data_IF_532619199478
#
_entry.id   IF_532619199478
#
_cell.length_a   1.000
_cell.length_b   1.000
_cell.length_c   1.000
_cell.angle_alpha   90.00
_cell.angle_beta   90.00
_cell.angle_gamma   90.00
#
_symmetry.space_group_name_H-M   'P 1'
#
loop_
_entity.id
_entity.type
_entity.pdbx_description
1 polymer ?
#
# COMPACT_ATOMS: atom_id res chain seq x y z
N UNK A 1 27.97 -1.36 17.79
CA UNK A 1 29.22 -2.23 18.76
C UNK A 1 28.58 -3.56 18.52
N UNK A 2 29.92 -4.26 18.82
CA UNK A 2 29.42 -5.69 18.38
C UNK A 2 28.81 -6.36 19.75
N UNK A 3 27.79 -6.83 19.69
CA UNK A 3 26.62 -7.04 20.76
C UNK A 3 27.05 -8.76 20.94
N UNK A 4 28.22 -9.15 21.78
CA UNK A 4 28.08 -10.78 21.71
C UNK A 4 26.95 -11.35 22.85
N UNK A 5 26.57 -12.01 22.20
CA UNK A 5 25.49 -12.75 23.01
C UNK A 5 25.63 -13.39 24.64
N UNK A 6 25.35 -12.23 25.33
CA UNK A 6 25.62 -12.50 27.17
C UNK A 6 24.47 -13.56 27.05
N UNK A 7 25.22 -14.87 27.59
CA UNK A 7 24.01 -15.87 28.26
C UNK A 7 24.19 -15.63 29.78
N UNK A 8 23.51 -15.63 30.58
CA UNK A 8 22.96 -15.67 31.89
C UNK A 8 22.05 -16.56 32.33
N UNK A 9 21.89 -17.33 33.31
CA UNK A 9 21.87 -18.71 33.62
C UNK A 9 21.44 -19.17 35.25
N UNK A 10 20.67 -19.88 35.54
CA UNK A 10 20.61 -19.61 37.46
C UNK A 10 20.80 -20.85 37.14
N UNK A 11 22.17 -21.27 38.00
CA UNK A 11 22.18 -22.76 38.52
C UNK A 11 22.23 -23.03 40.25
N UNK A 12 22.34 -24.27 40.38
CA UNK A 12 22.91 -24.67 41.98
C UNK A 12 23.87 -25.75 41.78
N UNK A 13 25.09 -25.58 42.73
CA UNK A 13 26.01 -25.99 42.75
C UNK A 13 26.42 -26.25 44.01
N UNK A 14 27.08 -27.46 45.12
CA UNK A 14 27.43 -28.20 45.79
C UNK A 14 26.22 -27.29 46.84
N UNK A 15 25.01 -27.27 46.59
CA UNK A 15 23.68 -27.09 47.32
C UNK A 15 23.59 -25.41 47.36
N UNK A 16 24.66 -24.33 46.62
CA UNK A 16 23.63 -23.06 47.10
C UNK A 16 23.53 -23.08 45.38
N UNK A 17 22.93 -21.44 45.32
CA UNK A 17 22.34 -20.83 43.93
C UNK A 17 23.20 -20.10 43.55
N UNK A 18 23.34 -20.06 42.58
CA UNK A 18 24.17 -19.63 41.70
C UNK A 18 23.45 -18.74 40.58
N UNK A 19 24.60 -17.16 40.52
CA UNK A 19 24.01 -16.85 38.88
C UNK A 19 25.45 -16.89 38.11
N UNK A 20 24.85 -18.02 36.84
CA UNK A 20 26.53 -17.58 35.71
C UNK A 20 26.00 -16.89 34.94
N UNK A 21 26.68 -16.21 34.05
CA UNK A 21 27.43 -15.20 33.09
C UNK A 21 28.33 -15.52 32.48
N UNK A 22 28.07 -15.94 30.84
CA UNK A 22 28.85 -15.85 29.87
C UNK A 22 28.50 -15.75 28.50
N UNK A 23 30.06 -14.99 28.54
CA UNK A 23 29.86 -14.16 27.17
C UNK A 23 30.93 -14.66 26.12
N UNK A 24 30.76 -14.83 24.62
CA UNK A 24 32.37 -15.30 23.56
C UNK A 24 32.50 -13.98 22.86
N UNK A 25 33.91 -14.02 23.22
CA UNK A 25 34.71 -12.52 22.43
C UNK A 25 35.31 -13.29 21.35
N UNK A 26 35.80 -12.96 20.26
CA UNK A 26 36.75 -13.37 19.30
C UNK A 26 38.23 -14.24 20.08
N UNK A 27 38.64 -13.87 20.51
CA UNK A 27 39.38 -14.00 20.94
C UNK A 27 39.82 -14.82 22.54
N UNK A 28 38.54 -14.84 23.09
CA UNK A 28 38.55 -14.95 24.74
C UNK A 28 37.12 -15.09 25.13
N UNK A 29 36.85 -15.63 26.56
CA UNK A 29 36.00 -16.24 26.52
C UNK A 29 35.77 -15.59 27.90
N UNK A 30 34.23 -15.11 28.38
CA UNK A 30 34.41 -14.52 29.42
C UNK A 30 33.67 -14.87 30.23
N UNK A 31 33.91 -15.47 31.80
CA UNK A 31 33.03 -16.15 32.26
C UNK A 31 33.11 -15.20 33.93
N UNK A 32 31.36 -15.71 34.39
CA UNK A 32 31.66 -14.50 35.34
C UNK A 32 30.39 -15.57 36.84
N UNK A 33 30.93 -15.88 37.65
CA UNK A 33 30.09 -16.43 38.82
C UNK A 33 29.52 -15.58 39.95
N UNK A 34 28.31 -15.63 39.95
CA UNK A 34 27.66 -15.33 41.08
C UNK A 34 26.89 -15.72 41.95
N UNK A 35 27.41 -15.54 43.41
CA UNK A 35 26.39 -16.25 44.90
C UNK A 35 25.37 -15.57 44.79
N UNK A 36 23.93 -16.39 44.56
CA UNK A 36 22.76 -15.58 44.96
C UNK A 36 22.99 -14.57 46.63
N UNK A 37 23.27 -15.76 47.59
CA UNK A 37 23.30 -15.22 48.83
C UNK A 37 24.44 -14.39 49.58
N UNK A 38 25.61 -14.57 49.10
CA UNK A 38 26.52 -13.81 49.40
C UNK A 38 26.82 -12.76 48.52
N UNK A 39 26.27 -12.30 47.47
CA UNK A 39 26.64 -11.72 46.69
C UNK A 39 28.24 -11.55 46.15
N UNK A 40 28.88 -12.76 46.18
CA UNK A 40 30.24 -12.93 45.84
C UNK A 40 30.32 -12.98 44.15
N UNK A 41 31.41 -12.52 44.02
CA UNK A 41 31.64 -12.63 42.62
C UNK A 41 33.04 -13.47 42.41
N UNK A 42 33.05 -14.09 40.78
CA UNK A 42 34.07 -14.29 40.63
C UNK A 42 34.26 -14.50 39.41
N UNK A 43 35.50 -14.07 38.23
CA UNK A 43 35.50 -13.80 37.12
C UNK A 43 36.70 -14.86 36.86
N UNK A 44 36.39 -15.12 35.34
CA UNK A 44 37.63 -15.91 34.20
C UNK A 44 37.55 -15.52 33.12
N UNK A 45 38.56 -15.06 32.37
CA UNK A 45 39.03 -14.65 31.31
C UNK A 45 40.04 -15.23 30.38
N UNK A 46 39.66 -16.63 30.16
CA UNK A 46 40.47 -17.54 29.55
C UNK A 46 40.76 -16.90 28.20
N UNK A 47 41.76 -16.81 27.49
CA UNK A 47 42.19 -16.88 25.91
C UNK A 47 42.05 -18.28 25.12
N UNK A 48 41.99 -18.21 23.75
CA UNK A 48 42.00 -19.14 22.75
C UNK A 48 43.20 -20.11 23.04
N UNK A 49 44.51 -19.76 23.02
CA UNK A 49 45.67 -20.50 23.48
C UNK A 49 45.56 -21.58 24.99
N UNK A 50 44.82 -20.76 25.72
CA UNK A 50 44.62 -21.36 27.31
C UNK A 50 43.79 -22.58 27.21
N UNK A 51 42.45 -22.04 26.66
CA UNK A 51 41.19 -23.40 26.63
C UNK A 51 42.36 -24.44 25.55
N UNK A 52 42.87 -24.09 24.54
CA UNK A 52 43.39 -25.44 23.42
C UNK A 52 45.00 -26.27 24.14
N UNK A 53 45.39 -25.41 25.21
CA UNK A 53 46.65 -26.02 26.16
C UNK A 53 46.05 -26.62 27.44
N UNK A 54 44.93 -26.25 27.70
CA UNK A 54 44.57 -26.97 28.72
C UNK A 54 43.57 -28.34 28.09
N UNK A 55 42.59 -28.32 27.01
CA UNK A 55 42.08 -29.42 26.74
C UNK A 55 43.13 -30.67 25.83
N UNK A 56 44.06 -30.16 25.32
CA UNK A 56 45.05 -30.97 25.42
C UNK A 56 45.95 -31.86 26.73
N UNK A 57 46.28 -31.00 27.54
CA UNK A 57 46.73 -31.64 28.70
C UNK A 57 45.81 -32.33 29.80
N UNK A 58 44.54 -32.31 29.30
CA UNK A 58 43.81 -33.23 29.60
C UNK A 58 43.43 -34.72 28.78
N UNK A 59 44.26 -34.83 28.04
CA UNK A 59 43.91 -35.85 27.03
C UNK A 59 42.57 -35.30 25.89
N UNK A 60 42.10 -35.15 26.03
CA UNK A 60 41.04 -34.93 25.27
C UNK A 60 40.37 -33.18 24.36
N UNK A 61 41.72 -33.50 23.10
CA UNK A 61 41.51 -31.99 22.69
C UNK A 61 39.94 -31.67 22.18
N UNK A 62 40.01 -30.21 22.39
CA UNK A 62 38.79 -29.07 21.77
C UNK A 62 38.94 -27.88 21.36
N UNK A 63 38.91 -27.68 20.20
CA UNK A 63 39.78 -26.21 19.85
C UNK A 63 38.81 -25.06 20.17
N UNK A 64 38.80 -23.69 20.19
CA UNK A 64 38.00 -22.89 21.29
C UNK A 64 36.21 -23.13 21.11
N UNK A 65 35.92 -22.82 19.61
CA UNK A 65 35.14 -23.19 19.33
C UNK A 65 34.28 -24.10 19.60
N UNK A 66 34.53 -25.31 19.36
CA UNK A 66 34.09 -26.83 19.88
C UNK A 66 33.92 -26.59 21.54
N UNK A 67 34.86 -26.21 22.53
CA UNK A 67 34.81 -25.76 23.55
C UNK A 67 33.26 -24.24 24.07
N UNK A 68 33.31 -23.53 23.23
CA UNK A 68 32.30 -22.67 23.79
C UNK A 68 31.41 -23.21 23.28
N UNK A 69 31.10 -24.05 22.31
CA UNK A 69 29.69 -24.45 21.56
C UNK A 69 29.26 -25.94 22.90
N UNK A 70 30.22 -26.51 23.51
CA UNK A 70 30.09 -27.51 24.65
C UNK A 70 29.26 -26.57 25.90
N UNK A 71 30.40 -24.99 26.71
CA UNK A 71 29.99 -24.05 27.37
C UNK A 71 28.34 -23.78 27.04
N UNK A 72 27.95 -22.90 25.67
CA UNK A 72 26.22 -23.10 25.21
C UNK A 72 25.59 -24.09 25.52
N UNK A 73 25.88 -25.05 25.38
CA UNK A 73 24.85 -26.28 25.61
C UNK A 73 24.82 -26.45 26.79
N UNK A 74 25.86 -26.51 28.11
CA UNK A 74 25.44 -26.47 29.71
C UNK A 74 25.12 -25.38 29.98
N UNK A 75 25.14 -23.91 29.69
CA UNK A 75 24.30 -22.94 30.05
C UNK A 75 22.67 -23.17 29.57
N UNK A 76 22.37 -23.58 28.62
CA UNK A 76 21.26 -24.19 28.28
C UNK A 76 20.33 -25.32 28.40
N UNK A 77 21.55 -26.04 29.24
CA UNK A 77 20.95 -27.31 29.76
C UNK A 77 20.40 -28.13 28.62
N UNK A 78 21.18 -28.18 27.60
CA UNK A 78 20.85 -28.54 26.03
C UNK A 78 21.02 -29.89 25.70
N UNK A 79 22.02 -30.40 26.21
CA UNK A 79 22.62 -31.71 26.52
C UNK A 79 23.36 -32.72 27.95
N UNK A 80 22.78 -34.10 27.78
CA UNK A 80 22.76 -35.23 29.39
C UNK A 80 24.66 -35.12 29.14
N UNK A 81 25.27 -35.37 28.01
CA UNK A 81 27.01 -35.60 28.30
C UNK A 81 27.57 -34.58 28.80
N UNK A 82 27.13 -33.40 29.19
CA UNK A 82 27.96 -32.05 29.57
C UNK A 82 27.39 -31.78 31.15
N UNK A 83 27.77 -31.40 31.82
CA UNK A 83 27.40 -31.17 33.48
C UNK A 83 28.44 -29.91 33.72
N UNK A 84 28.41 -29.49 34.62
CA UNK A 84 28.76 -28.29 35.37
C UNK A 84 29.15 -28.67 36.32
N UNK A 85 30.89 -28.52 37.24
CA UNK A 85 30.54 -28.37 38.86
C UNK A 85 31.37 -27.65 39.42
N UNK A 86 31.41 -27.46 40.54
CA UNK A 86 32.08 -25.94 41.09
C UNK A 86 32.96 -26.45 42.10
N UNK A 87 34.38 -26.10 42.03
CA UNK A 87 35.08 -26.63 43.41
C UNK A 87 35.60 -25.99 43.64
N UNK A 88 36.04 -25.21 45.05
CA UNK A 88 36.22 -24.74 45.80
C UNK A 88 37.82 -24.75 46.40
N UNK A 89 38.00 -24.03 46.83
CA UNK A 89 39.75 -24.27 47.62
C UNK A 89 40.06 -25.39 48.81
N UNK A 90 39.02 -25.41 49.38
CA UNK A 90 38.71 -26.19 50.80
C UNK A 90 37.62 -27.46 50.16
N UNK A 91 37.36 -27.56 49.33
CA UNK A 91 37.06 -28.92 48.92
C UNK A 91 38.11 -29.35 47.79
N UNK A 92 39.33 -29.02 46.98
CA UNK A 92 40.29 -29.14 46.42
C UNK A 92 41.64 -30.05 47.41
N UNK A 93 41.62 -29.19 48.70
CA UNK A 93 42.63 -29.84 49.96
C UNK A 93 41.78 -31.33 50.54
N UNK A 94 40.73 -31.39 50.44
CA UNK A 94 40.10 -32.44 50.55
C UNK A 94 40.37 -33.81 49.80
N UNK A 95 40.82 -33.63 48.34
CA UNK A 95 40.48 -34.17 46.90
C UNK A 95 42.36 -34.43 46.98
N UNK A 96 43.31 -33.44 47.97
CA UNK A 96 44.85 -33.52 47.97
C UNK A 96 45.33 -33.94 48.90
N UNK A 97 44.67 -34.19 50.09
CA UNK A 97 45.30 -34.78 51.48
C UNK A 97 45.96 -36.32 51.00
N UNK A 98 46.25 -36.80 50.18
CA UNK A 98 47.47 -37.97 49.79
C UNK A 98 48.07 -37.85 48.91
N UNK A 99 48.82 -35.87 48.54
CA UNK A 99 49.69 -35.84 47.73
C UNK A 99 49.85 -34.07 47.42
N UNK A 100 51.04 -33.94 48.42
CA UNK A 100 52.14 -33.11 48.30
C UNK A 100 51.56 -31.59 48.54
N UNK A 101 51.95 -30.96 49.75
CA UNK A 101 51.91 -29.38 50.00
C UNK A 101 52.16 -28.71 48.87
N UNK A 102 51.75 -27.59 48.54
CA UNK A 102 52.46 -26.50 47.10
C UNK A 102 52.13 -24.98 48.07
N UNK A 103 53.59 -24.50 47.81
CA UNK A 103 53.56 -23.28 48.55
C UNK A 103 52.90 -22.01 48.08
N UNK A 104 51.06 -21.53 48.34
CA UNK A 104 51.25 -20.48 48.30
C UNK A 104 50.56 -19.71 48.82
N UNK A 105 50.62 -18.29 49.11
CA UNK A 105 50.52 -17.23 50.03
C UNK A 105 49.18 -17.49 50.19
N UNK A 106 48.60 -17.45 51.41
CA UNK A 106 47.91 -17.93 52.15
C UNK A 106 46.42 -17.05 52.13
N UNK A 107 46.26 -15.69 52.22
CA UNK A 107 45.08 -14.98 51.99
C UNK A 107 44.55 -15.20 50.88
N UNK A 108 44.86 -15.31 49.15
CA UNK A 108 44.05 -15.12 48.33
C UNK A 108 43.72 -16.31 47.88
N UNK A 109 44.31 -17.70 47.83
CA UNK A 109 44.45 -19.01 47.86
C UNK A 109 43.01 -19.18 48.37
N UNK A 110 42.89 -18.77 49.71
CA UNK A 110 41.41 -19.31 50.00
C UNK A 110 39.85 -19.20 49.50
N UNK A 111 40.13 -18.51 48.94
CA UNK A 111 39.39 -17.74 48.17
C UNK A 111 38.89 -18.17 46.60
N UNK A 112 39.94 -18.83 45.70
CA UNK A 112 39.89 -18.95 44.50
C UNK A 112 39.33 -20.86 44.35
N UNK A 113 38.41 -20.60 43.19
CA UNK A 113 37.22 -21.55 42.69
C UNK A 113 37.16 -21.65 41.58
N UNK A 114 37.15 -23.27 40.77
CA UNK A 114 37.79 -23.67 39.96
C UNK A 114 36.04 -24.04 39.25
N UNK A 115 35.82 -23.54 38.25
CA UNK A 115 34.73 -23.68 37.19
C UNK A 115 35.10 -25.46 36.46
N UNK A 116 34.47 -26.11 36.85
CA UNK A 116 34.71 -27.26 35.86
C UNK A 116 33.51 -27.91 35.36
N UNK A 117 34.16 -27.65 33.53
CA UNK A 117 33.05 -27.94 32.48
C UNK A 117 33.71 -29.98 32.59
N UNK A 118 32.47 -30.64 32.70
CA UNK A 118 32.09 -32.23 32.88
C UNK A 118 31.95 -32.67 31.59
N UNK A 119 32.71 -33.47 30.84
CA UNK A 119 31.97 -34.13 29.76
C UNK A 119 32.14 -35.46 29.98
N UNK A 120 31.18 -35.87 29.75
CA UNK A 120 30.81 -37.69 30.01
C UNK A 120 30.33 -38.16 28.67
N UNK A 121 31.41 -38.97 28.28
CA UNK A 121 30.72 -39.90 27.10
C UNK A 121 30.53 -41.72 27.44
N UNK A 122 30.37 -42.32 26.76
CA UNK A 122 30.27 -43.91 27.33
C UNK A 122 31.30 -44.78 27.79
N UNK A 123 32.40 -44.40 27.48
CA UNK A 123 33.93 -45.20 27.76
C UNK A 123 34.44 -43.63 28.62
N UNK A 124 34.51 -42.51 28.50
CA UNK A 124 35.19 -41.43 29.14
C UNK A 124 34.54 -40.32 30.15
N UNK A 125 35.23 -39.96 31.07
CA UNK A 125 34.92 -38.77 31.94
C UNK A 125 35.90 -37.55 32.18
N UNK A 126 35.84 -36.37 30.98
CA UNK A 126 36.85 -35.94 31.22
C UNK A 126 36.47 -34.13 31.70
N UNK A 127 37.33 -33.95 32.42
CA UNK A 127 37.09 -32.55 33.78
C UNK A 127 37.99 -31.82 32.87
N UNK A 128 37.81 -30.28 32.78
CA UNK A 128 38.26 -29.37 32.37
C UNK A 128 38.19 -28.07 33.01
N UNK A 129 39.51 -28.01 33.87
CA UNK A 129 39.05 -26.72 34.63
C UNK A 129 39.67 -25.69 34.67
N UNK A 130 38.42 -24.65 34.79
CA UNK A 130 39.06 -23.30 34.86
C UNK A 130 38.95 -22.54 35.55
N UNK A 131 39.96 -21.74 36.28
CA UNK A 131 40.40 -21.56 37.29
C UNK A 131 40.00 -19.94 37.46
N UNK A 132 38.66 -19.59 38.33
CA UNK A 132 38.07 -18.46 38.92
C UNK A 132 38.84 -17.57 39.68
N UNK A 133 39.12 -16.39 39.78
CA UNK A 133 39.74 -15.49 40.37
C UNK A 133 38.77 -14.57 41.19
N UNK A 134 38.67 -14.13 42.31
CA UNK A 134 37.68 -13.37 43.51
C UNK A 134 37.65 -11.82 43.01
N UNK A 135 36.88 -11.91 42.21
CA UNK A 135 36.28 -10.18 41.84
C UNK A 135 35.52 -9.28 43.27
N UNK A 136 35.39 -10.14 44.39
CA UNK A 136 35.03 -9.03 45.75
C UNK A 136 33.59 -9.13 45.48
N UNK A 137 33.12 -8.28 46.58
CA UNK A 137 31.62 -8.02 46.20
C UNK A 137 31.23 -6.74 45.49
N UNK A 138 29.88 -6.57 44.64
CA UNK A 138 29.83 -5.25 44.05
C UNK A 138 29.70 -4.23 44.82
N UNK A 139 30.09 -3.38 44.47
CA UNK A 139 30.10 -1.44 45.15
C UNK A 139 28.20 -1.33 45.13
N UNK A 140 27.73 -1.13 46.23
CA UNK A 140 26.61 -0.91 46.40
C UNK A 140 25.91 0.85 45.60
N UNK A 141 27.00 1.40 45.26
CA UNK A 141 26.26 2.40 44.93
C UNK A 141 26.46 2.42 43.39
N UNK A 142 27.46 1.22 43.00
CA UNK A 142 27.33 1.27 41.23
C UNK A 142 26.27 0.72 41.11
N UNK A 143 25.67 -0.70 42.03
CA UNK A 143 24.17 -1.22 41.96
C UNK A 143 23.54 0.15 42.25
N UNK A 144 23.00 0.60 42.87
CA UNK A 144 21.91 1.67 43.00
C UNK A 144 22.21 2.76 41.81
N UNK A 145 23.16 3.22 41.23
CA UNK A 145 23.51 3.78 40.04
C UNK A 145 22.58 3.12 38.67
N UNK A 146 22.88 1.28 38.69
CA UNK A 146 22.64 0.66 37.76
C UNK A 146 21.20 0.60 37.77
N UNK A 147 20.72 0.13 39.24
CA UNK A 147 18.77 0.27 39.35
C UNK A 147 18.38 1.63 38.63
N UNK A 148 18.57 2.93 39.44
CA UNK A 148 17.89 4.35 38.95
C UNK A 148 18.26 4.61 37.36
N UNK A 149 19.18 3.98 36.85
CA UNK A 149 19.30 4.00 35.26
C UNK A 149 18.65 2.72 34.53
N UNK A 150 18.53 1.89 35.23
CA UNK A 150 17.20 1.31 34.19
C UNK A 150 15.89 1.14 34.58
N UNK A 151 15.90 1.91 35.71
CA UNK A 151 14.22 2.27 35.87
C UNK A 151 13.41 3.84 35.48
N UNK A 152 14.88 4.59 34.96
CA UNK A 152 14.79 5.77 34.32
C UNK A 152 14.22 5.47 32.63
N UNK A 153 15.62 4.09 32.24
CA UNK A 153 14.70 4.08 30.79
C UNK A 153 13.64 3.15 30.93
N UNK A 154 13.23 2.18 31.76
CA UNK A 154 11.67 1.77 31.89
C UNK A 154 10.70 3.18 31.83
N UNK A 155 11.26 4.20 32.76
CA UNK A 155 10.24 5.04 32.60
C UNK A 155 10.12 5.75 31.13
N UNK A 156 11.30 5.61 30.40
CA UNK A 156 11.21 6.43 29.19
C UNK A 156 10.45 5.59 28.58
N UNK A 157 10.44 4.16 27.98
CA UNK A 157 9.80 2.91 27.38
C UNK A 157 8.38 2.96 27.97
N UNK A 158 8.14 3.11 28.83
CA UNK A 158 6.72 3.09 28.98
C UNK A 158 6.00 4.57 28.43
N UNK A 159 6.60 5.81 28.56
CA UNK A 159 5.84 6.87 27.68
C UNK A 159 6.06 6.92 26.39
N UNK A 160 7.18 6.55 25.45
CA UNK A 160 6.93 6.10 24.65
C UNK A 160 6.17 5.16 23.81
N UNK A 161 5.91 4.04 24.73
CA UNK A 161 4.44 3.43 24.23
C UNK A 161 2.76 3.96 24.83
N UNK A 162 3.18 4.55 25.61
CA UNK A 162 1.40 5.57 25.63
C UNK A 162 1.76 6.56 24.75
N UNK A 163 2.62 7.56 24.20
CA UNK A 163 2.30 8.20 23.25
C UNK A 163 2.45 7.71 21.81
N UNK A 164 3.19 6.01 21.64
CA UNK A 164 2.26 5.72 20.28
C UNK A 164 1.39 5.16 20.88
N UNK A 165 0.87 4.59 21.05
CA UNK A 165 -0.71 4.23 21.84
C UNK A 165 -1.76 5.52 21.50
N UNK A 166 -1.42 7.05 21.83
CA UNK A 166 -2.53 7.88 22.07
C UNK A 166 -2.34 8.26 20.26
N UNK A 167 -1.26 8.05 19.51
CA UNK A 167 -0.68 8.24 18.07
C UNK A 167 -1.54 7.38 17.44
N UNK A 168 -2.12 6.28 17.80
CA UNK A 168 -3.15 4.87 17.44
C UNK A 168 -4.04 5.01 17.70
N UNK A 169 -4.62 5.67 18.67
CA UNK A 169 -6.36 6.00 18.85
C UNK A 169 -6.66 7.00 17.89
N UNK A 170 -5.83 7.89 17.60
CA UNK A 170 -6.32 9.19 16.74
C UNK A 170 -6.50 8.47 15.61
N UNK A 171 -5.45 7.88 14.95
CA UNK A 171 -5.34 7.63 13.73
C UNK A 171 -6.76 6.06 13.41
N UNK A 172 -7.11 5.51 14.63
CA UNK A 172 -8.19 4.62 14.57
C UNK A 172 -9.49 5.51 14.67
N UNK A 173 -9.50 6.77 15.37
CA UNK A 173 -10.38 7.17 15.20
C UNK A 173 -10.88 8.02 13.68
N UNK A 174 -9.97 8.71 12.89
CA UNK A 174 -9.80 8.82 11.45
C UNK A 174 -10.08 7.89 11.18
N UNK A 175 -9.65 6.76 10.80
CA UNK A 175 -10.07 5.52 9.78
C UNK A 175 -11.41 5.28 10.37
N UNK A 176 -12.27 5.22 11.46
CA UNK A 176 -13.05 5.04 11.93
C UNK A 176 -14.28 6.20 11.13
N UNK A 177 -14.09 7.19 11.03
CA UNK A 177 -14.69 8.59 10.10
C UNK A 177 -14.44 8.13 8.63
N UNK A 178 -13.30 7.87 7.79
CA UNK A 178 -13.06 7.64 6.93
C UNK A 178 -13.61 6.57 6.34
N UNK A 179 -14.68 5.29 7.03
CA UNK A 179 -14.95 4.43 7.06
C UNK A 179 -16.46 4.32 6.93
N UNK A 180 -16.69 5.28 7.48
CA UNK A 180 -18.43 6.18 7.39
C UNK A 180 -18.45 6.65 6.52
N UNK A 181 -17.61 7.51 5.89
CA UNK A 181 -18.02 8.16 4.56
C UNK A 181 -17.35 7.20 3.21
N UNK A 182 -16.67 6.20 3.49
CA UNK A 182 -16.87 5.29 2.29
C UNK A 182 -18.52 4.53 2.16
N UNK A 183 -18.72 4.09 3.00
CA UNK A 183 -19.85 3.80 2.87
C UNK A 183 -21.29 4.57 2.53
N UNK A 184 -21.51 5.80 3.05
CA UNK A 184 -22.27 6.75 2.22
C UNK A 184 -21.94 7.10 1.21
N UNK A 185 -20.74 7.17 0.78
CA UNK A 185 -20.20 7.44 -0.96
C UNK A 185 -20.94 6.11 -1.45
N UNK A 186 -20.54 5.04 -0.93
CA UNK A 186 -21.08 3.21 -1.60
C UNK A 186 -22.66 3.66 -1.74
N UNK A 187 -23.20 4.05 -0.86
CA UNK A 187 -24.99 4.18 -1.06
C UNK A 187 -25.11 4.88 -1.57
N UNK A 188 -24.65 6.24 -1.94
CA UNK A 188 -25.06 7.09 -2.89
C UNK A 188 -24.60 6.73 -4.02
N UNK A 189 -23.62 6.05 -4.70
CA UNK A 189 -22.93 5.33 -5.78
C UNK A 189 -24.49 4.23 -6.08
N UNK A 190 -25.03 3.28 -4.99
CA UNK A 190 -25.65 2.66 -5.40
C UNK A 190 -26.91 3.40 -5.85
N UNK A 191 -27.37 4.44 -5.18
CA UNK A 191 -28.60 5.09 -5.45
C UNK A 191 -28.79 5.93 -6.80
N UNK A 192 -27.44 5.98 -7.54
CA UNK A 192 -27.48 7.15 -8.76
C UNK A 192 -27.38 5.73 -9.44
N UNK A 193 -27.17 5.17 -9.17
CA UNK A 193 -27.09 3.25 -10.63
C UNK A 193 -28.48 3.22 -10.63
N UNK A 194 -29.66 3.06 -9.51
CA UNK A 194 -30.84 2.94 -9.37
C UNK A 194 -31.54 4.23 -9.77
N UNK A 195 -31.34 5.34 -9.68
CA UNK A 195 -31.67 6.52 -11.00
C UNK A 195 -31.47 6.27 -12.19
N UNK A 196 -30.25 6.32 -12.84
CA UNK A 196 -30.10 5.99 -14.33
C UNK A 196 -30.54 4.69 -14.94
N UNK A 197 -30.86 3.43 -13.61
CA UNK A 197 -31.57 2.12 -14.55
C UNK A 197 -32.97 2.51 -14.84
N UNK A 198 -33.54 3.33 -13.81
CA UNK A 198 -34.96 3.94 -14.06
C UNK A 198 -35.05 4.89 -15.18
N UNK A 199 -34.01 5.36 -15.49
CA UNK A 199 -34.12 6.54 -16.79
C UNK A 199 -33.63 5.90 -18.36
N UNK A 200 -33.06 4.78 -17.85
CA UNK A 200 -32.88 4.38 -19.27
C UNK A 200 -33.68 3.22 -19.95
N UNK A 201 -34.69 2.27 -18.49
CA UNK A 201 -35.87 1.44 -18.65
C UNK A 201 -37.02 2.59 -19.49
N UNK A 202 -37.23 3.62 -18.99
CA UNK A 202 -38.34 5.11 -20.00
C UNK A 202 -37.72 5.35 -20.94
N UNK A 203 -36.57 5.27 -21.36
CA UNK A 203 -35.99 5.96 -22.48
C UNK A 203 -35.91 4.51 -23.61
N UNK A 204 -35.82 3.44 -22.90
CA UNK A 204 -36.24 2.23 -23.75
C UNK A 204 -37.75 2.05 -24.21
N UNK A 205 -38.57 2.27 -23.00
CA UNK A 205 -40.35 2.11 -22.87
C UNK A 205 -40.22 3.59 -24.60
N UNK A 206 -39.80 4.55 -24.51
CA UNK A 206 -40.48 5.99 -25.30
C UNK A 206 -40.03 5.42 -26.78
N UNK A 207 -38.51 4.53 -26.41
CA UNK A 207 -38.17 4.05 -28.27
C UNK A 207 -38.92 3.46 -28.20
N UNK A 208 -39.35 2.18 -27.89
CA UNK A 208 -40.61 1.36 -28.42
C UNK A 208 -41.80 1.75 -28.99
N UNK A 209 -42.50 2.43 -28.02
CA UNK A 209 -43.77 3.77 -28.48
C UNK A 209 -43.55 4.39 -30.07
N UNK A 210 -42.34 4.92 -30.07
CA UNK A 210 -41.86 6.08 -30.80
C UNK A 210 -41.74 4.65 -32.45
N UNK A 211 -40.78 3.91 -32.11
CA UNK A 211 -40.70 2.63 -33.45
C UNK A 211 -42.10 2.19 -33.97
N UNK A 212 -43.09 1.71 -32.64
CA UNK A 212 -44.58 0.99 -33.26
C UNK A 212 -45.20 2.42 -33.88
N UNK A 213 -44.97 3.60 -33.51
CA UNK A 213 -46.09 4.58 -34.36
C UNK A 213 -45.45 4.63 -35.55
N UNK A 214 -43.88 4.99 -35.93
CA UNK A 214 -43.47 4.56 -37.25
C UNK A 214 -43.74 3.77 -38.32
N UNK A 215 -43.67 2.62 -37.71
CA UNK A 215 -44.48 1.71 -38.27
C UNK A 215 -45.62 1.22 -38.76
N UNK A 216 -47.03 2.26 -37.95
CA UNK A 216 -47.76 2.71 -37.94
C UNK A 216 -48.01 3.25 -39.22
N UNK A 217 -47.50 4.77 -39.15
CA UNK A 217 -47.43 5.35 -40.52
C UNK A 217 -46.44 4.87 -41.85
N UNK A 218 -45.67 3.97 -41.76
CA UNK A 218 -45.55 3.12 -42.83
C UNK A 218 -46.54 2.59 -43.80
N UNK A 219 -47.10 1.96 -42.57
CA UNK A 219 -48.69 0.81 -43.78
C UNK A 219 -49.22 1.95 -43.71
N UNK A 220 -50.18 3.00 -43.51
CA UNK A 220 -50.56 4.13 -44.39
C UNK A 220 -50.07 4.55 -44.97
N UNK A 221 -48.44 5.56 -45.03
CA UNK A 221 -48.32 5.70 -46.07
C UNK A 221 -48.00 4.64 -47.10
N UNK A 222 -47.90 3.26 -47.18
CA UNK A 222 -48.29 2.57 -48.16
C UNK A 222 -49.34 2.13 -48.89
N UNK A 223 -50.22 2.24 -47.75
CA UNK A 223 -51.90 1.85 -48.30
C UNK A 223 -52.24 3.21 -49.11
N UNK A 224 -52.16 4.50 -48.95
CA UNK A 224 -52.24 5.65 -48.97
C UNK A 224 -51.09 5.62 -50.70
N UNK A 225 -50.38 4.98 -51.31
CA UNK A 225 -49.50 4.63 -51.98
C UNK A 225 -50.05 3.87 -53.37
N UNK A 226 -50.59 2.27 -52.79
CA UNK A 226 -51.26 1.55 -53.26
C UNK A 226 -52.66 2.24 -53.61
N UNK A 227 -53.79 3.01 -53.07
CA UNK A 227 -55.01 3.51 -53.02
C UNK A 227 -54.40 4.16 -55.00
N UNK A 228 -53.10 5.61 -54.39
CA UNK A 228 -53.25 6.15 -55.57
C UNK A 228 -52.86 5.60 -56.82
N UNK A 229 -52.01 4.68 -56.83
CA UNK A 229 -51.64 4.07 -58.30
C UNK A 229 -53.09 2.81 -58.50
N UNK A 230 -54.02 2.36 -57.69
CA UNK A 230 -55.22 1.78 -58.15
C UNK A 230 -56.03 2.88 -58.95
N UNK A 231 -55.94 4.30 -58.17
CA UNK A 231 -56.82 4.94 -59.05
C UNK A 231 -56.13 5.53 -60.64
N UNK A 232 -54.58 5.91 -60.63
CA UNK A 232 -54.58 6.52 -61.67
C UNK A 232 -54.13 5.11 -63.09
N UNK A 233 -54.61 3.59 -62.51
CA UNK A 233 -54.82 2.71 -63.21
C UNK A 233 -56.63 2.96 -63.87
N UNK A 234 -57.08 3.17 -62.72
CA UNK A 234 -58.79 3.39 -63.40
C UNK A 234 -58.77 4.81 -64.04
N UNK A 235 -58.21 5.69 -63.57
CA UNK A 235 -58.08 7.06 -64.80
C UNK A 235 -57.79 6.89 -66.11
N UNK A 236 -56.14 6.10 -66.08
CA UNK A 236 -55.87 5.46 -67.53
C UNK A 236 -57.02 4.77 -68.68
N UNK A 237 -57.15 3.77 -67.53
CA UNK A 237 -58.24 3.06 -68.77
C UNK A 237 -59.48 3.60 -69.04
N UNK A 238 -59.94 4.57 -68.10
CA UNK A 238 -61.28 5.67 -68.34
C UNK A 238 -60.28 6.41 -69.78
N UNK A 239 -59.32 7.04 -69.87
CA UNK A 239 -59.17 7.94 -70.98
C UNK A 239 -58.68 6.77 -72.00
N UNK A 240 -58.36 5.36 -71.98
CA UNK A 240 -58.14 4.74 -72.78
C UNK A 240 -59.83 4.08 -73.67
N UNK A 241 -60.81 3.93 -72.65
CA UNK A 241 -62.12 3.97 -72.74
C UNK A 241 -62.75 5.03 -73.82
N UNK A 242 -62.39 5.98 -73.76
CA UNK A 242 -62.49 7.74 -74.10
C UNK A 242 -62.01 7.72 -75.48
N UNK A 243 -60.47 7.36 -75.44
CA UNK A 243 -59.52 7.10 -76.68
C UNK A 243 -60.54 6.19 -77.68
N UNK A 244 -61.00 4.71 -77.21
CA UNK A 244 -61.43 4.25 -77.22
C UNK A 244 -62.70 3.95 -78.74
N UNK A 245 -63.51 5.16 -77.96
CA UNK A 245 -64.58 5.33 -78.14
C UNK A 245 -64.76 6.69 -79.07
N UNK A 246 -64.06 7.36 -79.20
CA UNK A 246 -63.37 8.71 -79.91
C UNK A 246 -62.51 8.39 -81.09
N UNK A 247 -61.73 7.22 -81.03
CA UNK A 247 -61.02 6.48 -82.02
C UNK A 247 -61.94 6.29 -83.74
N UNK A 248 -62.59 5.58 -83.16
CA UNK A 248 -63.54 5.49 -84.41
C UNK A 248 -64.76 6.61 -84.85
N UNK A 249 -64.93 7.68 -84.08
CA UNK A 249 -65.45 8.88 -84.81
C UNK A 249 -64.67 9.73 -85.48
N UNK A 250 -63.62 10.04 -85.03
CA UNK A 250 -61.89 10.61 -85.90
C UNK A 250 -61.72 9.64 -86.85
N UNK A 251 -61.85 8.82 -86.92
CA UNK A 251 -61.52 7.93 -88.04
C UNK A 251 -62.63 8.23 -89.18
N UNK A 252 -63.60 8.14 -88.83
CA UNK A 252 -65.14 8.14 -90.08
C UNK A 252 -64.61 9.84 -90.19
N UNK A 253 -64.41 11.11 -89.55
CA UNK A 253 -63.66 11.68 -89.34
C UNK A 253 -63.05 12.48 -90.65
N UNK A 254 -61.63 11.49 -90.07
CA UNK A 254 -60.49 11.53 -91.46
C UNK A 254 -61.10 11.22 -92.85
N UNK A 255 -61.85 10.22 -92.63
CA UNK A 255 -61.97 9.67 -93.87
C UNK A 255 -63.19 10.63 -94.49
N UNK A 256 -63.74 11.37 -94.10
CA UNK A 256 -64.78 12.73 -94.21
C UNK A 256 -63.81 13.34 -94.56
N UNK A 257 -62.99 13.83 -93.84
CA UNK A 257 -61.80 15.04 -94.32
C UNK A 257 -60.85 14.96 -95.62
N UNK A 258 -60.63 13.65 -95.91
CA UNK A 258 -60.04 13.20 -96.64
C UNK A 258 -60.68 13.35 -97.89
N UNK A 259 -61.88 12.68 -98.31
CA UNK A 259 -62.83 13.21 -99.42
C UNK A 259 -63.05 14.63 -99.77
N UNK A 260 -63.22 15.73 -98.57
CA UNK A 260 -63.44 16.95 -99.06
C UNK A 260 -62.14 17.97 -99.42
N UNK A 261 -61.28 17.45 -98.45
CA UNK A 261 -59.52 18.45 -98.61
C UNK A 261 -59.43 17.92 -99.85
N UNK A 262 -59.51 16.85 -100.29
CA UNK A 262 -58.89 16.60 -101.96
C UNK A 262 -59.38 17.52 -103.79
N UNK A 263 -60.46 18.08 -102.81
CA UNK A 263 -61.20 19.51 -103.96
C UNK A 263 -61.05 20.17 -104.02
N UNK A 264 -59.81 21.10 -103.45
CA UNK A 264 -60.22 22.68 -103.29
C UNK A 264 -58.48 22.76 -102.69
N UNK A 265 -57.59 22.80 -103.79
CA UNK A 265 -56.40 23.69 -104.03
C UNK A 265 -56.20 23.98 -104.80
N UNK A 266 -56.83 25.55 -104.99
CA UNK A 266 -55.90 26.66 -106.20
C UNK A 266 -56.10 27.84 -105.75
N UNK A 267 -54.72 28.39 -105.63
CA UNK A 267 -54.37 29.92 -105.73
C UNK A 267 -54.87 30.88 -104.31
N UNK A 268 -53.57 31.57 -104.40
CA UNK A 268 -52.88 32.40 -103.02
C UNK A 268 -52.11 31.89 -102.06
N UNK A 269 -50.72 32.22 -102.18
CA UNK A 269 -49.54 32.88 -102.63
C UNK A 269 -49.56 34.40 -102.32
N UNK A 270 -48.36 34.57 -101.86
CA UNK A 270 -47.91 36.04 -102.00
C UNK A 270 -47.97 36.54 -100.17
N UNK A 271 -46.59 36.19 -100.27
CA UNK A 271 -46.07 38.01 -98.94
C UNK A 271 -46.30 37.99 -97.56
N UNK A 272 -45.16 38.10 -97.10
CA UNK A 272 -45.27 39.48 -95.73
C UNK A 272 -44.99 38.52 -95.03
N UNK A 273 -43.45 38.37 -93.82
CA UNK A 273 -42.94 40.16 -93.11
C UNK A 273 -43.82 40.23 -91.84
N UNK A 274 -43.12 41.16 -91.31
CA UNK A 274 -43.29 41.69 -89.51
C UNK A 274 -43.39 40.77 -88.68
N UNK A 275 -42.58 40.11 -87.81
CA UNK A 275 -41.50 41.03 -86.82
C UNK A 275 -42.31 42.01 -85.60
N UNK A 276 -41.87 42.46 -84.83
CA UNK A 276 -41.89 42.94 -83.20
C UNK A 276 -43.37 42.18 -82.68
N UNK A 277 -42.83 41.65 -81.90
CA UNK A 277 -42.64 42.45 -80.28
C UNK A 277 -43.78 42.72 -79.01
N UNK A 278 -43.62 42.07 -78.57
CA UNK A 278 -43.76 42.69 -76.42
C UNK A 278 -44.01 41.69 -75.87
N UNK A 279 -43.50 41.73 -74.37
CA UNK A 279 -43.27 42.54 -73.65
C UNK A 279 -44.41 42.74 -73.03
N UNK A 280 -45.10 43.03 -71.42
CA UNK A 280 -44.07 43.32 -70.27
C UNK A 280 -44.76 42.14 -68.90
N UNK A 281 -43.98 42.27 -68.16
CA UNK A 281 -42.85 42.95 -67.42
C UNK A 281 -42.33 42.20 -65.80
N UNK A 282 -41.10 41.82 -65.68
CA UNK A 282 -40.44 42.51 -64.08
C UNK A 282 -40.77 41.14 -63.01
N UNK A 283 -40.02 40.90 -62.41
CA UNK A 283 -38.66 41.74 -62.05
C UNK A 283 -37.75 40.67 -60.88
N UNK A 284 -36.62 41.41 -60.33
CA UNK A 284 -35.67 41.04 -59.76
C UNK A 284 -35.41 40.93 -58.47
N UNK A 285 -35.26 40.35 -57.75
CA UNK A 285 -33.92 40.69 -56.45
C UNK A 285 -33.58 39.59 -56.22
N UNK A 286 -32.10 39.84 -55.51
CA UNK A 286 -31.09 38.84 -55.28
C UNK A 286 -30.63 38.38 -54.23
N UNK A 287 -29.68 37.49 -54.12
CA UNK A 287 -28.42 37.70 -52.98
C UNK A 287 -29.02 36.34 -52.04
N UNK A 288 -27.55 35.84 -51.18
CA UNK A 288 -27.47 35.07 -50.10
C UNK A 288 -28.13 33.47 -49.65
N UNK A 289 -27.31 32.71 -49.32
CA UNK A 289 -25.88 32.11 -48.87
C UNK A 289 -26.16 31.10 -47.90
N UNK A 290 -24.91 30.28 -48.03
CA UNK A 290 -23.86 29.63 -46.87
C UNK A 290 -24.68 28.21 -46.48
N UNK A 291 -24.35 27.55 -47.64
CA UNK A 291 -23.60 26.41 -46.99
C UNK A 291 -23.81 25.10 -45.84
N UNK A 292 -23.19 24.42 -46.52
CA UNK A 292 -23.16 22.83 -45.61
C UNK A 292 -22.68 22.23 -44.53
N UNK A 293 -21.80 21.17 -45.05
CA UNK A 293 -21.71 20.06 -43.06
C UNK A 293 -19.83 19.75 -43.16
N UNK A 294 -20.14 19.06 -41.67
CA UNK A 294 -19.56 18.25 -41.38
C UNK A 294 -18.26 18.00 -40.47
N UNK A 295 -18.68 16.85 -39.57
CA UNK A 295 -17.49 15.71 -38.17
C UNK A 295 -16.70 16.73 -37.05
N UNK A 296 -16.28 15.78 -36.27
CA UNK A 296 -15.11 15.82 -35.69
C UNK A 296 -13.89 15.81 -35.89
N UNK A 297 -12.85 16.18 -35.53
CA UNK A 297 -12.04 15.64 -34.07
C UNK A 297 -11.69 16.81 -33.34
N UNK A 298 -11.32 16.72 -32.01
CA UNK A 298 -10.46 17.07 -31.24
C UNK A 298 -9.16 16.74 -31.78
N UNK A 299 -7.68 17.13 -31.38
CA UNK A 299 -7.60 17.81 -29.59
C UNK A 299 -6.05 18.88 -29.40
N UNK A 300 -5.72 19.25 -28.50
CA UNK A 300 -4.96 19.62 -27.48
C UNK A 300 -4.99 21.14 -26.84
N UNK A 301 -4.23 21.21 -26.21
CA UNK A 301 -3.95 22.46 -24.63
C UNK A 301 -2.72 23.47 -25.70
N UNK A 302 -2.45 24.56 -25.13
CA UNK A 302 -1.90 24.86 -24.21
C UNK A 302 -2.25 26.33 -23.59
N UNK A 303 -2.24 26.81 -22.02
CA UNK A 303 -1.43 28.11 -21.28
C UNK A 303 -2.90 28.91 -21.26
N UNK A 304 -2.74 30.17 -20.43
CA UNK A 304 -1.72 30.36 -19.15
C UNK A 304 -2.15 31.68 -18.58
N UNK A 305 -1.97 32.00 -17.15
CA UNK A 305 -2.51 33.35 -16.49
C UNK A 305 -3.87 33.84 -16.52
N UNK A 306 -4.10 34.71 -15.77
CA UNK A 306 -3.58 35.38 -14.17
C UNK A 306 -4.77 35.71 -13.57
N UNK A 307 -4.83 35.48 -12.29
CA UNK A 307 -5.92 35.98 -11.38
C UNK A 307 -6.22 36.36 -9.95
N UNK A 308 -5.35 36.72 -9.08
CA UNK A 308 -5.36 36.70 -7.67
C UNK A 308 -4.38 38.03 -6.99
N UNK A 309 -4.91 38.30 -6.00
CA UNK A 309 -5.60 38.33 -4.87
C UNK A 309 -6.88 39.34 -4.34
N UNK A 310 -7.76 39.29 -3.56
CA UNK A 310 -7.97 40.09 -2.44
C UNK A 310 -8.62 40.03 -1.36
N UNK A 311 -7.94 40.68 -0.43
CA UNK A 311 -8.74 40.74 1.30
C UNK A 311 -8.28 41.73 1.76
N UNK A 312 -8.77 42.45 2.85
CA UNK A 312 -8.24 43.34 3.62
C UNK A 312 -8.23 42.62 5.45
N UNK A 313 -8.11 43.36 6.31
CA UNK A 313 -7.74 43.40 7.52
C UNK A 313 -8.91 44.54 8.08
N UNK A 314 -8.95 44.68 9.39
CA UNK A 314 -8.77 44.35 10.60
C UNK A 314 -9.52 44.87 11.35
N UNK A 315 -9.62 45.16 13.24
CA UNK A 315 -8.37 45.36 13.64
C UNK A 315 -8.95 45.41 15.36
N UNK A 316 -8.20 44.97 16.26
CA UNK A 316 -8.17 45.16 17.45
C UNK A 316 -6.79 44.50 18.57
N UNK A 317 -5.78 45.52 18.85
CA UNK A 317 -5.40 46.26 19.68
C UNK A 317 -5.89 46.00 21.52
N UNK A 318 -4.49 45.95 22.66
CA UNK A 318 -4.77 46.07 23.59
C UNK A 318 -3.19 45.75 24.11
N UNK A 319 -3.07 46.94 24.86
CA UNK A 319 -1.46 46.26 26.00
C UNK A 319 -1.42 47.37 26.52
N UNK A 320 -0.42 47.28 27.57
CA UNK A 320 -0.81 47.25 29.56
C UNK A 320 1.01 47.03 29.95
N UNK A 321 1.74 47.34 30.71
CA UNK A 321 1.94 47.76 31.76
C UNK A 321 2.30 48.72 33.13
N UNK A 322 2.86 48.29 34.34
CA UNK A 322 4.60 48.28 34.32
C UNK A 322 4.79 48.28 36.00
N UNK A 323 5.66 47.69 36.55
CA UNK A 323 7.43 47.22 36.10
C UNK A 323 7.83 46.70 37.70
N UNK A 324 9.12 46.86 36.79
CA UNK A 324 10.21 46.46 38.30
C UNK A 324 9.88 45.93 39.39
N UNK A 325 11.52 44.68 39.64
CA UNK A 325 12.09 45.20 40.99
C UNK A 325 13.57 44.36 41.00
N UNK A 326 14.88 44.92 41.65
CA UNK A 326 16.22 44.83 41.58
C UNK A 326 16.00 43.89 42.88
N UNK A 327 17.12 42.72 42.70
CA UNK A 327 18.55 43.11 43.02
C UNK A 327 19.76 41.55 41.96
N UNK A 328 20.38 41.51 41.90
CA UNK A 328 22.15 42.22 42.23
C UNK A 328 22.77 41.83 42.69
N UNK A 329 23.94 41.00 42.05
CA UNK A 329 25.13 40.21 42.24
C UNK A 329 25.93 40.03 41.60
N UNK A 330 27.34 39.78 41.11
CA UNK A 330 28.41 38.99 40.16
C UNK A 330 29.42 38.79 40.73
N UNK A 331 30.71 38.28 40.33
CA UNK A 331 30.67 37.48 39.78
C UNK A 331 31.83 36.11 40.13
N UNK A 332 32.18 35.06 39.46
CA UNK A 332 33.21 34.40 39.39
C UNK A 332 33.49 33.73 37.66
N UNK A 333 34.67 33.55 37.24
CA UNK A 333 34.78 33.14 36.00
C UNK A 333 35.47 32.03 35.82
N UNK A 334 35.40 31.30 35.49
CA UNK A 334 36.15 30.24 34.82
C UNK A 334 36.13 29.69 33.18
N UNK A 335 37.17 29.24 32.22
CA UNK A 335 37.29 29.13 31.16
C UNK A 335 37.45 27.66 30.62
N UNK A 336 36.71 26.94 29.74
CA UNK A 336 37.10 26.68 28.57
C UNK A 336 36.57 26.39 27.43
N UNK A 337 36.57 26.75 26.09
CA UNK A 337 36.77 26.15 24.49
C UNK A 337 35.11 25.23 24.62
N UNK A 338 35.21 25.89 23.35
CA UNK A 338 34.79 24.28 22.10
C UNK A 338 33.69 23.54 21.76
N UNK A 339 32.61 24.13 21.49
CA UNK A 339 31.78 23.81 20.60
C UNK A 339 31.67 23.40 19.11
N UNK A 340 32.41 22.35 18.70
CA UNK A 340 32.38 22.08 17.48
C UNK A 340 30.85 21.48 17.02
N UNK A 341 30.40 21.61 15.57
CA UNK A 341 29.58 20.90 15.25
C UNK A 341 29.41 19.20 14.97
N UNK A 342 28.20 18.20 15.51
CA UNK A 342 28.12 17.47 14.48
C UNK A 342 26.58 17.34 14.31
N UNK A 343 25.91 16.56 13.74
CA UNK A 343 24.44 16.35 13.79
C UNK A 343 23.70 14.55 13.60
N UNK A 344 23.40 14.36 14.75
CA UNK A 344 22.43 13.19 14.76
C UNK A 344 21.45 12.89 13.69
N UNK A 345 21.86 11.60 12.38
CA UNK A 345 21.46 11.08 11.42
C UNK A 345 19.93 10.31 11.97
N UNK A 346 18.89 10.46 11.38
CA UNK A 346 17.59 9.86 12.69
C UNK A 346 17.26 8.80 10.76
N UNK A 347 17.78 7.58 11.05
CA UNK A 347 17.43 6.40 10.54
C UNK A 347 16.32 6.14 10.59
N UNK A 348 15.20 6.52 10.08
CA UNK A 348 13.49 5.44 10.11
C UNK A 348 13.74 4.13 10.32
N UNK A 349 13.49 3.22 10.86
CA UNK A 349 13.09 1.60 11.17
C UNK A 349 12.01 1.80 10.53
N UNK A 350 11.65 1.71 9.25
CA UNK A 350 10.24 1.42 8.77
C UNK A 350 10.24 -0.18 9.30
N UNK A 351 8.85 -0.13 10.52
CA UNK A 351 8.41 -1.33 10.60
C UNK A 351 7.59 -2.25 9.03
N UNK A 352 8.09 -3.40 8.91
CA UNK A 352 7.43 -4.30 7.49
C UNK A 352 6.15 -4.14 8.12
N UNK A 353 5.37 -4.10 7.13
CA UNK A 353 4.10 -4.51 6.93
C UNK A 353 4.44 -6.10 6.10
N UNK A 354 3.39 -7.03 6.71
CA UNK A 354 3.75 -8.35 6.18
C UNK A 354 2.87 -8.30 4.42
N UNK A 355 3.98 -8.55 3.76
CA UNK A 355 3.35 -8.52 2.11
C UNK A 355 2.23 -9.68 1.98
N UNK A 356 2.29 -10.64 3.05
CA UNK A 356 0.41 -11.22 2.66
C UNK A 356 -0.31 -10.59 3.12
N UNK A 357 -0.80 -9.41 4.03
CA UNK A 357 -1.81 -8.61 3.69
C UNK A 357 -2.14 -7.94 3.04
N UNK A 358 -0.94 -7.65 2.60
CA UNK A 358 -1.08 -6.50 0.93
C UNK A 358 -1.63 -7.40 -0.23
N UNK A 359 -1.53 -8.97 -0.28
CA UNK A 359 -1.76 -9.83 -0.99
C UNK A 359 -3.37 -10.00 -1.00
N UNK A 360 -3.36 -10.54 0.63
CA UNK A 360 -4.41 -10.31 1.28
C UNK A 360 -5.38 -9.69 0.83
N UNK A 361 -5.32 -8.65 0.61
CA UNK A 361 -6.33 -7.58 0.49
C UNK A 361 -6.51 -7.41 -1.00
N UNK A 362 -5.50 -7.35 -1.71
CA UNK A 362 -5.44 -7.51 -3.25
C UNK A 362 -6.10 -8.44 -4.15
N UNK A 363 -6.27 -10.07 -3.75
CA UNK A 363 -7.03 -10.77 -3.59
C UNK A 363 -8.70 -10.70 -3.45
N UNK A 364 -9.03 -10.49 -2.52
CA UNK A 364 -10.66 -9.71 -1.93
C UNK A 364 -10.68 -8.81 -3.41
N UNK A 365 -10.33 -7.66 -3.45
CA UNK A 365 -10.30 -6.61 -4.83
C UNK A 365 -10.84 -6.80 -6.15
N UNK A 366 -9.17 -8.34 -6.25
CA UNK A 366 -9.60 -9.20 -7.52
C UNK A 366 -11.04 -10.00 -7.55
N UNK A 367 -10.89 -10.30 -6.89
CA UNK A 367 -12.40 -11.36 -6.62
C UNK A 367 -14.06 -10.40 -6.59
N UNK A 368 -13.81 -9.46 -6.16
CA UNK A 368 -14.97 -8.29 -6.14
C UNK A 368 -15.29 -7.83 -7.67
N UNK A 369 -14.08 -7.60 -8.50
CA UNK A 369 -14.06 -7.30 -9.58
C UNK A 369 -14.53 -8.16 -10.50
N UNK A 370 -14.09 -9.84 -10.24
CA UNK A 370 -14.56 -10.80 -11.50
C UNK A 370 -16.02 -10.68 -11.24
N UNK A 371 -16.49 -10.93 -9.84
CA UNK A 371 -17.92 -10.77 -9.34
C UNK A 371 -18.88 -9.68 -10.85
N UNK A 372 -18.37 -8.57 -10.24
CA UNK A 372 -19.33 -7.42 -10.91
C UNK A 372 -18.67 -7.49 -12.83
N UNK A 373 -18.07 -8.37 -12.91
CA UNK A 373 -17.44 -8.30 -14.52
C UNK A 373 -18.74 -10.05 -14.99
N UNK A 374 -18.84 -10.57 -14.04
CA UNK A 374 -19.69 -12.18 -14.30
C UNK A 374 -21.33 -11.38 -14.11
N UNK A 375 -21.59 -10.33 -13.31
CA UNK A 375 -22.81 -9.95 -13.15
C UNK A 375 -23.32 -9.25 -14.70
N UNK A 376 -22.50 -8.29 -15.16
CA UNK A 376 -22.57 -7.61 -16.25
C UNK A 376 -22.73 -8.64 -17.54
N UNK A 377 -22.19 -9.68 -17.63
CA UNK A 377 -22.32 -10.68 -19.05
C UNK A 377 -23.52 -11.41 -18.85
N UNK A 378 -23.83 -11.67 -17.82
CA UNK A 378 -25.00 -12.91 -17.70
C UNK A 378 -26.31 -11.72 -18.49
N UNK A 379 -26.31 -10.28 -17.85
CA UNK A 379 -27.22 -9.44 -18.74
C UNK A 379 -26.95 -9.33 -19.90
N UNK A 380 -26.31 -9.73 -20.88
CA UNK A 380 -25.54 -9.55 -22.11
C UNK A 380 -26.29 -10.90 -22.96
N UNK A 381 -26.51 -11.76 -22.20
CA UNK A 381 -27.09 -13.15 -22.64
C UNK A 381 -28.27 -13.69 -22.71
N UNK A 382 -29.41 -12.73 -22.01
CA UNK A 382 -30.55 -13.28 -21.83
C UNK A 382 -31.23 -12.26 -22.87
N UNK A 383 -30.77 -11.97 -23.54
CA UNK A 383 -31.65 -10.86 -25.04
C UNK A 383 -31.16 -11.62 -26.20
N UNK A 384 -31.58 -12.70 -26.80
CA UNK A 384 -31.71 -13.34 -27.79
C UNK A 384 -32.69 -14.37 -27.98
#
# INVERSE_FOLDING_TARGET
MCDHPQLTTNCFLNGKPYILQFAISKLSLSLTLTNKNTFEKWKSTPSVEYIESMTRKTGNFKTFSVFTDMMRAVFLNSSSSLSMKLLTHSELEKINDNTLQSSFPEGQVKKRVYFILVYTSEFDRIHYPLPMDYAGLPNPEILQATIHGLENDKCKLLKELEHCRGKNDSRNADFGSLKTSLVETAQQCADLGRKCQRVVEEFARLKERVEAEREIWRKELLQVKVDHERKMVRLQAEVDNVVGVLGPVLKMSSTTRQNVLGKMNQRASVSNQGDASNRWCRGRISDLSVDRPSRRPSPRRPGLCSGRPASPASSSAGSFRDSSSTLGRQPKKCSKLGTFLDKPTADVATSNFSDNDVNSVRIQIENLQRAVLGLTKNISTSNV
#
